data_IF_097339400734
#
_entry.id   IF_097339400734
#
_cell.length_a   1.000
_cell.length_b   1.000
_cell.length_c   1.000
_cell.angle_alpha   90.00
_cell.angle_beta   90.00
_cell.angle_gamma   90.00
#
_symmetry.space_group_name_H-M   'P 1'
#
loop_
_entity.id
_entity.type
_entity.pdbx_description
1 polymer ?
#
# COMPACT_ATOMS: atom_id res chain seq x y z
N UNK A 1 9.38 17.09 -6.16
CA UNK A 1 8.05 16.70 -5.82
C UNK A 1 8.32 15.11 -5.81
N UNK A 2 8.16 14.80 -4.03
CA UNK A 2 8.04 13.62 -3.78
C UNK A 2 7.09 12.78 -4.78
N UNK A 3 7.44 11.56 -5.69
CA UNK A 3 6.04 11.01 -6.08
C UNK A 3 5.81 10.10 -5.53
N UNK A 4 4.05 10.04 -4.93
CA UNK A 4 3.84 8.83 -4.36
C UNK A 4 2.72 7.54 -5.17
N UNK A 5 3.71 6.54 -5.68
CA UNK A 5 2.88 5.82 -6.72
C UNK A 5 1.74 4.93 -5.84
N UNK A 6 1.10 4.81 -5.95
CA UNK A 6 -0.15 4.69 -5.21
C UNK A 6 -0.11 3.03 -5.99
N UNK A 7 -0.16 1.85 -5.37
CA UNK A 7 -0.99 1.07 -6.35
C UNK A 7 -2.01 -0.07 -5.33
N UNK A 8 -3.24 -0.49 -5.70
CA UNK A 8 -4.31 -1.17 -5.39
C UNK A 8 -3.52 -3.02 -5.81
N UNK A 9 -3.73 -3.69 -4.81
CA UNK A 9 -3.51 -5.10 -4.75
C UNK A 9 -4.86 -5.69 -4.58
N UNK A 10 -5.59 -6.37 -4.93
CA UNK A 10 -6.64 -6.61 -4.60
C UNK A 10 -6.77 -8.01 -4.12
N UNK A 11 -7.18 -8.03 -2.98
CA UNK A 11 -6.74 -9.08 -2.47
C UNK A 11 -7.32 -10.22 -3.05
N UNK A 12 -7.60 -11.23 -4.02
CA UNK A 12 -8.78 -12.31 -4.29
C UNK A 12 -8.11 -13.61 -4.13
N UNK A 13 -7.77 -13.68 -2.41
CA UNK A 13 -7.65 -14.92 -2.27
C UNK A 13 -8.71 -15.23 -0.79
N UNK A 14 -9.15 -16.64 -0.90
CA UNK A 14 -10.42 -16.18 0.22
C UNK A 14 -9.58 -16.58 1.76
N UNK A 15 -9.05 -16.10 1.98
CA UNK A 15 -8.01 -16.03 3.30
C UNK A 15 -8.33 -14.07 3.74
N UNK A 16 -9.22 -13.53 3.55
CA UNK A 16 -9.24 -12.10 3.89
C UNK A 16 -9.75 -12.20 5.31
N UNK A 17 -8.40 -11.87 6.47
CA UNK A 17 -8.68 -11.10 7.74
C UNK A 17 -9.68 -10.30 7.45
N UNK A 18 -10.86 -10.02 8.10
CA UNK A 18 -12.25 -9.81 7.93
C UNK A 18 -12.00 -8.25 8.29
N UNK A 19 -10.20 -7.03 8.24
CA UNK A 19 -10.28 -6.48 8.60
C UNK A 19 -9.61 -5.47 8.02
N UNK A 20 -9.09 -5.54 7.02
CA UNK A 20 -8.50 -4.77 5.86
C UNK A 20 -9.32 -4.36 4.57
N UNK A 21 -9.99 -3.55 4.17
CA UNK A 21 -11.15 -3.17 3.05
C UNK A 21 -9.79 -3.30 1.87
N UNK A 22 -8.38 -2.39 2.25
CA UNK A 22 -7.75 -2.34 0.92
C UNK A 22 -6.00 -2.15 0.99
N UNK A 23 -5.69 -2.59 0.64
CA UNK A 23 -4.06 -2.64 0.15
C UNK A 23 -3.70 -1.84 -0.46
N UNK A 24 -2.64 -1.20 -0.25
CA UNK A 24 -1.74 -0.15 -0.69
C UNK A 24 -0.28 0.09 -0.53
N UNK A 25 0.24 -0.39 -1.61
CA UNK A 25 1.90 -0.23 -1.57
C UNK A 25 2.23 1.07 -2.03
N UNK A 26 3.19 2.02 -1.73
CA UNK A 26 4.04 2.88 -1.70
C UNK A 26 5.47 3.05 -1.89
N UNK A 27 6.18 3.86 -3.02
CA UNK A 27 7.07 3.65 -3.39
C UNK A 27 7.58 5.40 -2.51
N UNK A 28 8.48 4.85 -1.77
CA UNK A 28 8.81 6.31 -0.81
C UNK A 28 10.45 6.14 -1.39
N UNK A 29 10.44 7.75 -1.73
CA UNK A 29 12.10 7.92 -1.65
C UNK A 29 12.37 8.43 0.16
N UNK A 30 13.88 8.70 0.31
CA UNK A 30 14.47 8.88 1.59
C UNK A 30 14.30 9.53 2.74
N UNK A 31 13.51 10.70 2.26
CA UNK A 31 12.86 11.49 2.93
C UNK A 31 11.67 11.07 4.04
N UNK A 32 10.88 10.00 3.98
CA UNK A 32 10.09 9.63 4.85
C UNK A 32 10.25 9.58 6.34
N UNK A 33 9.93 9.66 7.02
CA UNK A 33 9.91 8.99 8.41
C UNK A 33 9.00 8.50 8.98
N UNK A 34 8.78 7.09 9.79
CA UNK A 34 8.35 6.70 10.38
C UNK A 34 6.61 7.46 10.71
N UNK A 35 6.69 8.52 11.01
CA UNK A 35 5.60 9.61 11.40
C UNK A 35 5.02 10.23 10.09
N UNK A 36 5.47 10.62 9.14
CA UNK A 36 5.00 10.96 8.47
C UNK A 36 4.23 9.69 7.28
N UNK A 37 4.45 8.11 7.22
CA UNK A 37 4.21 7.12 6.84
C UNK A 37 2.54 6.52 7.60
N UNK A 38 2.57 6.80 9.11
CA UNK A 38 2.03 6.45 9.83
C UNK A 38 0.68 7.87 9.67
N UNK A 39 1.27 8.75 9.27
CA UNK A 39 0.17 10.10 8.81
C UNK A 39 -0.40 9.71 7.98
N UNK A 40 0.44 9.46 6.48
CA UNK A 40 0.18 9.01 5.37
C UNK A 40 -1.38 7.97 5.53
N UNK A 41 -1.10 6.65 6.35
CA UNK A 41 -2.27 5.51 6.67
C UNK A 41 -2.87 6.42 7.09
N UNK A 42 -3.24 6.96 8.06
CA UNK A 42 -4.16 7.72 9.12
C UNK A 42 -5.45 8.28 8.14
N UNK A 43 -4.86 9.56 7.01
CA UNK A 43 -5.39 9.63 6.27
C UNK A 43 -5.83 9.52 5.27
N UNK A 44 -5.12 8.24 4.48
CA UNK A 44 -6.09 7.51 3.06
C UNK A 44 -6.97 6.64 4.02
N UNK A 45 -7.44 5.94 5.49
CA UNK A 45 -7.96 5.82 6.07
C UNK A 45 -9.21 6.81 6.46
N UNK A 46 -8.80 7.80 6.51
CA UNK A 46 -9.81 8.98 7.04
C UNK A 46 -11.02 9.57 5.53
N UNK A 47 -9.99 9.75 4.44
CA UNK A 47 -10.42 10.15 3.28
C UNK A 47 -11.31 8.30 2.63
N UNK A 48 -11.11 7.28 3.05
CA UNK A 48 -12.08 6.48 2.29
C UNK A 48 -12.85 6.29 3.18
N UNK A 49 -12.95 6.24 4.49
CA UNK A 49 -13.70 5.64 5.39
C UNK A 49 -13.67 4.45 5.38
N UNK A 50 -12.47 3.76 5.25
CA UNK A 50 -12.27 2.45 5.17
C UNK A 50 -10.28 1.42 5.59
N UNK A 51 -10.43 0.36 6.26
CA UNK A 51 -9.40 0.49 7.00
C UNK A 51 -8.32 -0.14 5.92
N UNK A 52 -7.28 0.80 5.82
CA UNK A 52 -5.96 0.59 4.81
C UNK A 52 -4.70 -0.56 5.13
N UNK A 53 -4.29 -1.43 4.85
CA UNK A 53 -3.16 -1.60 4.65
C UNK A 53 -2.00 -0.83 4.03
N UNK A 54 -0.94 -0.28 4.84
CA UNK A 54 0.03 0.83 3.55
C UNK A 54 1.31 -0.09 4.04
N UNK A 55 1.89 -0.45 2.97
CA UNK A 55 3.03 -1.12 2.94
C UNK A 55 3.88 0.05 1.81
N UNK A 56 5.13 -0.22 2.17
CA UNK A 56 6.26 0.08 1.16
C UNK A 56 6.81 -1.44 0.34
N UNK A 57 7.17 -0.54 -1.34
CA UNK A 57 7.37 -1.18 -1.73
C UNK A 57 8.75 -1.96 -1.74
N UNK A 58 9.76 -1.24 -0.99
CA UNK A 58 11.40 -1.95 -0.93
C UNK A 58 11.31 -2.45 0.08
N UNK A 59 9.71 -3.03 0.72
CA UNK A 59 10.10 -4.01 2.21
C UNK A 59 9.73 -5.06 1.45
N UNK A 60 9.24 -5.53 0.02
CA UNK A 60 8.54 -6.31 -0.24
C UNK A 60 9.42 -7.58 -0.62
N UNK A 61 9.43 -8.87 -0.03
CA UNK A 61 10.11 -10.04 -0.52
C UNK A 61 10.79 -10.12 -1.91
N UNK A 62 11.31 -10.62 -2.79
CA UNK A 62 11.85 -10.60 -3.77
C UNK A 62 11.02 -11.94 -4.40
N UNK A 63 10.58 -13.01 -3.84
CA UNK A 63 10.25 -13.88 -4.29
C UNK A 63 8.56 -13.45 -4.29
N UNK A 64 8.06 -12.73 -4.00
CA UNK A 64 6.37 -12.33 -4.20
C UNK A 64 6.10 -10.98 -5.04
N UNK A 65 7.25 -10.55 -4.91
CA UNK A 65 7.23 -9.18 -6.09
C UNK A 65 6.94 -8.96 -7.19
N UNK A 66 7.35 -10.33 -7.89
CA UNK A 66 7.09 -10.74 -9.38
C UNK A 66 5.18 -11.18 -9.49
N UNK A 67 4.97 -11.39 -8.67
CA UNK A 67 3.68 -12.13 -8.53
C UNK A 67 2.61 -10.49 -8.30
N UNK A 68 3.26 -9.77 -7.51
CA UNK A 68 2.46 -8.72 -6.82
C UNK A 68 2.74 -7.44 -8.13
N UNK A 69 3.41 -7.17 -8.90
CA UNK A 69 3.95 -6.53 -9.81
C UNK A 69 2.75 -6.96 -11.11
N UNK A 70 2.06 -8.19 -10.99
CA UNK A 70 2.08 -8.54 -12.36
C UNK A 70 0.11 -8.40 -12.12
N UNK A 71 -0.21 -7.77 -10.74
CA UNK A 71 -1.78 -7.53 -10.26
C UNK A 71 -2.17 -6.43 -9.99
N UNK A 72 -0.92 -5.72 -9.62
CA UNK A 72 -1.17 -4.20 -9.12
C UNK A 72 -1.58 -3.33 -10.47
N UNK A 73 -2.46 -2.73 -9.42
CA UNK A 73 -3.14 -1.60 -10.47
C UNK A 73 -2.29 -0.16 -10.16
N UNK A 74 -1.59 0.45 -10.92
CA UNK A 74 -1.08 2.04 -10.59
C UNK A 74 -2.28 2.65 -10.77
N UNK A 75 -1.98 3.89 -9.93
CA UNK A 75 -3.17 4.95 -9.27
C UNK A 75 -2.25 6.05 -9.05
N UNK A 76 -1.73 6.63 -10.26
CA UNK A 76 -1.01 7.90 -10.34
C UNK A 76 0.94 8.43 -9.77
#
# INVERSE_FOLDING_TARGET
MQSLHLFFYPIVRGEDTEKSDVDILVEIEERMSLLDFVGLKLELEESLGIKVDLGEYSTIKPIIKEQILSEEVAIL
#
